data_IF_644085814792
#
_entry.id   IF_644085814792
#
_cell.length_a   1.000
_cell.length_b   1.000
_cell.length_c   1.000
_cell.angle_alpha   90.00
_cell.angle_beta   90.00
_cell.angle_gamma   90.00
#
_symmetry.space_group_name_H-M   'P 1'
#
loop_
_entity.id
_entity.type
_entity.pdbx_description
1 polymer ?
#
# COMPACT_ATOMS: atom_id res chain seq x y z
N UNK A 1 25.82 13.88 -9.48
CA UNK A 1 25.82 12.82 -8.43
C UNK A 1 23.91 13.15 -8.61
N UNK A 2 23.24 12.19 -8.90
CA UNK A 2 21.72 12.44 -8.13
C UNK A 2 21.81 12.83 -6.90
N UNK A 3 21.03 13.93 -6.82
CA UNK A 3 20.06 14.10 -5.37
C UNK A 3 19.52 13.55 -4.66
N UNK A 4 19.74 13.31 -3.00
CA UNK A 4 18.70 12.50 -2.58
C UNK A 4 17.55 12.74 -2.50
N UNK A 5 16.54 11.87 -2.51
CA UNK A 5 14.83 12.15 -2.60
C UNK A 5 14.44 12.98 -1.21
N UNK A 6 13.67 13.68 -1.93
CA UNK A 6 13.23 15.14 -0.87
C UNK A 6 11.43 14.34 -0.54
N UNK A 7 11.07 14.64 0.65
CA UNK A 7 9.74 14.21 0.44
C UNK A 7 8.92 14.85 -0.07
N UNK A 8 8.67 16.06 -0.68
CA UNK A 8 8.32 16.63 -1.07
C UNK A 8 8.32 16.08 -3.03
N UNK A 9 9.58 16.16 -3.33
CA UNK A 9 9.99 15.36 -4.81
C UNK A 9 9.41 13.77 -4.82
N UNK A 10 9.16 13.49 -3.96
CA UNK A 10 8.44 11.75 -3.41
C UNK A 10 7.34 12.12 -4.20
N UNK A 11 6.51 12.36 -3.46
CA UNK A 11 5.29 12.95 -3.67
C UNK A 11 5.30 13.61 -4.98
N UNK A 12 5.55 14.55 -5.04
CA UNK A 12 5.01 14.93 -7.17
C UNK A 12 5.41 13.94 -7.89
N UNK A 13 6.69 12.65 -7.48
CA UNK A 13 6.34 11.78 -8.18
C UNK A 13 5.79 10.47 -8.64
N UNK A 14 5.08 10.26 -7.25
CA UNK A 14 3.55 9.42 -6.71
C UNK A 14 3.02 10.01 -7.46
N UNK A 15 2.16 11.49 -7.14
CA UNK A 15 1.39 11.95 -7.87
C UNK A 15 1.04 11.89 -9.28
N UNK A 16 2.31 12.00 -10.05
CA UNK A 16 2.52 12.29 -11.37
C UNK A 16 2.43 10.60 -12.00
N UNK A 17 2.85 9.65 -11.23
CA UNK A 17 2.86 8.41 -12.04
C UNK A 17 1.77 7.70 -11.52
N UNK A 18 0.61 8.27 -10.45
CA UNK A 18 -0.36 7.59 -10.13
C UNK A 18 -0.60 6.28 -9.31
N UNK A 19 1.29 5.51 -9.02
CA UNK A 19 1.25 4.58 -7.96
C UNK A 19 2.82 4.23 -8.63
N UNK A 20 3.67 3.83 -7.45
CA UNK A 20 4.95 3.24 -7.38
C UNK A 20 4.98 2.57 -6.34
N UNK A 21 6.28 1.19 -6.88
CA UNK A 21 6.77 0.31 -5.57
C UNK A 21 7.69 1.09 -4.99
N UNK A 22 7.81 1.18 -3.86
CA UNK A 22 8.95 1.55 -3.09
C UNK A 22 10.44 1.19 -3.91
N UNK A 23 10.78 -0.12 -3.83
CA UNK A 23 12.04 -0.76 -4.29
C UNK A 23 11.30 -1.63 -5.73
N UNK A 24 12.30 -1.81 -6.44
CA UNK A 24 12.00 -2.48 -8.02
C UNK A 24 11.78 -4.22 -7.37
N UNK A 25 11.66 -4.87 -8.12
CA UNK A 25 11.36 -6.48 -8.01
C UNK A 25 12.40 -7.05 -9.08
N UNK A 26 13.38 -7.34 -8.40
CA UNK A 26 14.89 -7.98 -8.83
C UNK A 26 15.48 -7.05 -9.79
N UNK A 27 15.72 -5.43 -9.47
CA UNK A 27 15.64 -4.68 -10.06
C UNK A 27 15.50 -4.89 -11.75
N UNK A 28 13.89 -5.11 -11.63
CA UNK A 28 13.42 -4.93 -13.07
C UNK A 28 12.80 -3.12 -13.01
N UNK A 29 12.84 -2.45 -14.36
CA UNK A 29 12.65 -1.33 -14.27
C UNK A 29 11.15 -1.21 -14.38
N UNK A 30 9.96 -2.20 -14.79
CA UNK A 30 9.18 -2.12 -14.63
C UNK A 30 8.72 -3.91 -13.89
N UNK A 31 7.55 -3.20 -13.00
CA UNK A 31 6.93 -2.26 -12.94
C UNK A 31 7.36 -0.61 -12.18
N UNK A 32 6.90 0.64 -12.17
CA UNK A 32 7.41 1.17 -11.73
C UNK A 32 8.25 1.70 -10.27
N UNK A 33 9.04 2.12 -9.79
CA UNK A 33 9.57 2.27 -8.91
C UNK A 33 10.05 3.64 -8.14
N UNK A 34 10.07 4.03 -7.03
CA UNK A 34 10.60 5.68 -6.38
C UNK A 34 12.03 5.20 -6.29
N UNK A 35 12.57 3.72 -6.67
CA UNK A 35 14.26 3.94 -6.48
C UNK A 35 14.29 4.06 -7.88
N UNK A 36 13.73 3.60 -9.29
CA UNK A 36 14.08 3.88 -10.45
C UNK A 36 13.88 4.85 -10.98
N UNK A 37 12.95 5.76 -10.38
CA UNK A 37 12.54 6.95 -10.39
C UNK A 37 13.66 8.38 -9.69
N UNK A 38 14.23 7.60 -8.65
CA UNK A 38 15.45 8.95 -8.16
C UNK A 38 16.75 8.32 -8.56
N UNK A 39 16.86 7.03 -8.95
CA UNK A 39 18.32 6.65 -9.35
C UNK A 39 18.11 5.81 -10.69
N UNK A 40 18.17 6.63 -11.93
CA UNK A 40 17.83 5.58 -13.06
C UNK A 40 19.01 4.80 -13.18
N UNK A 41 18.72 3.90 -14.18
CA UNK A 41 19.69 2.70 -14.69
C UNK A 41 20.51 2.56 -13.51
N UNK A 42 20.01 2.60 -12.63
CA UNK A 42 21.34 1.87 -10.73
C UNK A 42 20.42 0.39 -10.31
N UNK A 43 21.61 -0.64 -9.98
CA UNK A 43 20.78 -1.04 -9.31
C UNK A 43 20.72 -1.26 -8.15
N UNK A 44 19.63 -1.32 -7.22
CA UNK A 44 19.74 -1.55 -6.14
C UNK A 44 20.33 -3.03 -5.35
N UNK A 45 21.41 -2.62 -4.59
CA UNK A 45 21.88 -3.51 -3.36
C UNK A 45 21.39 -3.68 -2.18
N UNK A 46 20.63 -4.26 -1.57
CA UNK A 46 20.69 -4.63 -0.64
C UNK A 46 21.66 -5.58 -0.26
N UNK A 47 22.31 -4.51 1.09
CA UNK A 47 23.53 -5.12 1.81
C UNK A 47 23.18 -4.41 3.02
N UNK A 48 23.61 -5.41 4.36
CA UNK A 48 23.61 -4.84 5.76
C UNK A 48 24.70 -5.00 5.75
N UNK A 49 26.30 -4.91 5.55
CA UNK A 49 27.68 -5.08 5.65
C UNK A 49 28.47 -3.12 5.06
N UNK A 50 29.09 -3.10 5.66
CA UNK A 50 30.46 -1.77 5.25
C UNK A 50 30.27 -1.72 3.86
N UNK A 51 29.92 -1.98 3.17
CA UNK A 51 29.36 -1.71 1.68
C UNK A 51 28.21 -1.46 1.03
N UNK A 52 26.68 -1.60 2.15
CA UNK A 52 25.79 -1.48 1.62
C UNK A 52 25.36 0.13 1.39
N UNK A 53 24.58 0.25 0.13
CA UNK A 53 23.90 1.19 -0.46
C UNK A 53 22.94 2.15 0.49
N UNK A 54 23.84 2.89 1.23
CA UNK A 54 22.99 4.01 1.61
C UNK A 54 21.84 4.86 1.48
N UNK A 55 21.38 4.74 0.20
CA UNK A 55 20.36 4.77 -0.63
C UNK A 55 19.32 4.28 -0.68
N UNK A 56 19.11 2.81 -0.52
CA UNK A 56 18.81 2.18 0.39
C UNK A 56 18.02 2.64 2.03
N UNK A 57 18.71 2.71 2.58
CA UNK A 57 18.59 3.22 3.93
C UNK A 57 17.76 4.76 3.68
N UNK A 58 18.44 5.37 3.20
CA UNK A 58 17.96 7.20 2.71
C UNK A 58 16.18 6.71 1.97
N UNK A 59 16.09 5.54 1.35
CA UNK A 59 14.63 5.54 0.68
C UNK A 59 13.77 4.35 1.94
N UNK A 60 14.47 3.85 2.79
CA UNK A 60 13.46 2.86 3.60
C UNK A 60 12.85 4.46 4.96
N UNK A 61 13.81 5.22 5.09
CA UNK A 61 13.63 6.30 5.82
C UNK A 61 12.33 7.48 5.28
N UNK A 62 12.67 7.78 3.85
CA UNK A 62 11.53 8.03 3.20
C UNK A 62 10.06 7.58 2.87
N UNK A 63 10.33 6.53 3.02
CA UNK A 63 9.23 5.38 2.97
C UNK A 63 8.23 5.89 4.21
N UNK A 64 9.10 5.42 5.46
CA UNK A 64 8.42 5.55 6.86
C UNK A 64 7.90 7.50 6.97
N UNK A 65 8.42 8.43 6.12
CA UNK A 65 7.61 9.49 6.08
C UNK A 65 6.82 9.73 4.97
N UNK A 66 6.99 9.29 3.96
CA UNK A 66 5.56 9.49 3.24
C UNK A 66 4.75 8.51 3.47
N UNK A 67 4.62 7.11 4.21
CA UNK A 67 3.56 6.91 4.61
C UNK A 67 3.03 7.28 6.07
N UNK A 68 3.86 8.59 6.45
CA UNK A 68 2.39 9.35 7.97
C UNK A 68 2.08 10.32 6.89
N UNK A 69 2.38 10.98 5.70
CA UNK A 69 2.42 11.83 5.21
C UNK A 69 0.89 12.36 5.15
N UNK A 70 -0.08 11.59 4.74
CA UNK A 70 -1.35 11.12 4.87
C UNK A 70 -1.21 11.94 2.98
N UNK A 71 -0.39 12.53 2.15
CA UNK A 71 -0.34 13.45 0.92
C UNK A 71 -0.36 12.39 0.22
N UNK A 72 0.32 10.76 0.54
CA UNK A 72 0.25 9.87 -0.30
C UNK A 72 -0.20 8.28 0.40
N UNK A 73 -0.87 7.52 -0.27
CA UNK A 73 -1.52 6.21 0.57
C UNK A 73 -0.36 5.34 0.29
N UNK A 74 0.09 4.52 1.53
CA UNK A 74 0.93 3.63 1.32
C UNK A 74 0.26 2.22 1.59
N UNK A 75 -0.04 0.88 0.93
CA UNK A 75 -0.27 -0.43 1.11
C UNK A 75 0.85 -1.59 0.12
N UNK A 76 0.79 -2.67 0.76
CA UNK A 76 1.24 -3.82 0.25
C UNK A 76 0.62 -4.67 -1.00
N UNK A 77 -0.29 -3.89 -1.40
CA UNK A 77 -1.01 -4.45 -2.83
C UNK A 77 -0.26 -4.95 -3.73
N UNK A 78 0.84 -4.38 -4.42
CA UNK A 78 1.19 -5.21 -6.04
C UNK A 78 2.52 -6.36 -5.27
N UNK A 79 1.97 -7.35 -5.28
CA UNK A 79 2.81 -8.80 -5.01
C UNK A 79 3.09 -8.87 -3.65
N UNK A 80 2.56 -8.10 -2.77
CA UNK A 80 3.00 -8.05 -1.43
C UNK A 80 4.16 -7.01 -0.81
N UNK A 81 4.22 -5.99 -1.69
CA UNK A 81 5.18 -5.01 -1.81
C UNK A 81 5.27 -3.61 -1.58
N UNK A 82 5.82 -3.32 -0.96
CA UNK A 82 5.27 -1.74 -0.44
C UNK A 82 5.22 -0.68 -1.30
N UNK A 83 4.07 -0.23 -2.02
CA UNK A 83 3.69 0.35 -2.58
C UNK A 83 3.21 1.66 -2.25
N UNK A 84 3.14 2.63 -3.25
CA UNK A 84 2.47 4.14 -3.01
C UNK A 84 1.45 4.47 -4.17
N UNK A 85 0.35 5.17 -3.60
CA UNK A 85 -0.48 5.70 -4.79
C UNK A 85 -0.50 6.84 -4.32
N UNK A 86 -0.84 7.57 -5.55
CA UNK A 86 -1.56 9.05 -5.42
C UNK A 86 -2.97 9.20 -5.37
N UNK A 87 -3.26 10.04 -4.20
CA UNK A 87 -4.61 9.89 -3.88
C UNK A 87 -5.67 9.77 -4.66
N UNK A 88 -6.00 10.91 -5.78
CA UNK A 88 -6.23 10.69 -7.36
C UNK A 88 -6.48 9.18 -7.75
N UNK A 89 -5.57 8.19 -7.95
CA UNK A 89 -5.93 6.95 -8.16
C UNK A 89 -6.12 5.78 -6.99
N UNK A 90 -5.71 6.49 -5.97
CA UNK A 90 -6.39 4.83 -4.84
C UNK A 90 -8.07 5.61 -4.65
N UNK A 91 -8.67 6.66 -4.66
CA UNK A 91 -10.00 7.14 -4.46
C UNK A 91 -10.55 6.48 -5.56
N UNK A 92 -9.91 6.51 -7.23
CA UNK A 92 -10.65 5.90 -8.21
C UNK A 92 -11.03 4.59 -7.76
N UNK A 93 -9.59 3.16 -7.31
CA UNK A 93 -9.77 1.97 -7.52
C UNK A 93 -10.63 1.78 -6.55
N UNK A 94 -10.22 2.59 -5.14
CA UNK A 94 -11.71 2.54 -4.11
C UNK A 94 -13.04 2.53 -4.15
N UNK A 95 -13.16 3.51 -5.46
CA UNK A 95 -14.58 3.79 -5.79
C UNK A 95 -15.06 2.64 -6.65
N UNK A 96 -14.74 2.33 -7.36
CA UNK A 96 -14.35 1.12 -8.47
C UNK A 96 -14.78 -0.20 -7.76
N UNK A 97 -13.81 -0.66 -6.59
CA UNK A 97 -14.37 -1.61 -5.74
C UNK A 97 -15.72 -1.38 -4.61
N UNK A 98 -15.59 -0.31 -4.03
CA UNK A 98 -17.29 -0.01 -3.51
C UNK A 98 -18.46 -0.40 -4.27
N UNK A 99 -18.13 0.04 -5.45
CA UNK A 99 -19.29 0.03 -6.66
C UNK A 99 -19.47 -1.35 -6.76
N UNK A 100 -19.21 -2.30 -6.78
CA UNK A 100 -19.29 -3.64 -6.43
C UNK A 100 -20.54 -4.06 -5.73
N UNK A 101 -20.33 -3.02 -4.39
CA UNK A 101 -21.33 -3.50 -3.53
C UNK A 101 -20.93 -4.59 -2.30
N UNK A 102 -20.01 -5.21 -2.76
CA UNK A 102 -19.09 -6.76 -2.15
C UNK A 102 -17.63 -6.66 -1.63
N UNK A 103 -17.32 -5.38 -1.86
CA UNK A 103 -15.87 -5.19 -0.94
C UNK A 103 -15.77 -6.17 0.04
N UNK A 104 -16.44 -6.22 0.89
CA UNK A 104 -16.45 -7.37 2.25
C UNK A 104 -16.96 -8.53 2.26
N UNK A 105 -17.73 -8.74 1.00
CA UNK A 105 -17.99 -9.87 0.85
C UNK A 105 -17.16 -11.10 0.72
N UNK A 106 -17.28 -12.45 1.01
CA UNK A 106 -16.21 -13.58 0.72
C UNK A 106 -14.76 -13.35 1.26
N UNK A 107 -14.47 -12.40 2.59
CA UNK A 107 -13.67 -12.15 3.49
C UNK A 107 -13.46 -13.33 4.38
N UNK A 108 -12.27 -13.74 4.58
CA UNK A 108 -12.08 -15.16 5.29
C UNK A 108 -12.42 -14.42 6.75
N UNK A 109 -13.08 -15.00 7.92
CA UNK A 109 -12.93 -14.68 9.34
C UNK A 109 -11.82 -13.76 9.83
N UNK A 110 -10.72 -14.68 9.71
CA UNK A 110 -9.95 -13.99 10.40
C UNK A 110 -9.09 -12.44 9.60
N UNK A 111 -9.82 -12.73 8.15
CA UNK A 111 -9.40 -11.25 7.69
C UNK A 111 -10.40 -10.02 8.40
N UNK A 112 -11.70 -10.64 8.76
CA UNK A 112 -12.84 -9.94 9.37
C UNK A 112 -12.47 -9.63 10.51
N UNK A 113 -12.35 -10.37 11.39
CA UNK A 113 -11.65 -9.81 12.74
C UNK A 113 -10.55 -8.63 13.10
N UNK A 114 -9.20 -8.91 11.98
CA UNK A 114 -8.40 -8.01 11.74
C UNK A 114 -9.20 -6.60 11.35
N UNK A 115 -10.02 -6.61 10.51
CA UNK A 115 -10.40 -5.75 9.78
C UNK A 115 -11.66 -5.03 10.91
N UNK A 116 -12.32 -5.72 11.58
CA UNK A 116 -12.69 -5.39 13.23
C UNK A 116 -12.32 -4.82 13.98
N UNK A 117 -10.92 -4.54 14.25
CA UNK A 117 -9.82 -4.11 15.00
C UNK A 117 -9.13 -3.11 15.04
N UNK A 118 -9.37 -3.08 13.29
CA UNK A 118 -8.65 -1.84 12.83
C UNK A 118 -9.78 -0.56 13.02
N UNK A 119 -10.92 -0.66 12.55
CA UNK A 119 -12.08 -0.05 12.76
C UNK A 119 -12.21 0.19 13.90
N UNK A 120 -12.18 -0.53 15.25
CA UNK A 120 -11.74 0.08 16.31
C UNK A 120 -10.89 0.76 17.22
N UNK A 121 -9.60 0.54 16.83
CA UNK A 121 -8.70 1.17 16.97
C UNK A 121 -7.31 1.37 15.70
N UNK A 122 -7.01 2.47 14.85
CA UNK A 122 -6.52 2.75 14.11
C UNK A 122 -5.24 3.80 14.54
N UNK A 123 -3.91 3.59 13.92
CA UNK A 123 -3.31 2.83 13.69
C UNK A 123 -2.91 1.93 14.79
N UNK A 124 -2.21 0.49 14.53
CA UNK A 124 -2.35 -0.74 14.99
C UNK A 124 -0.73 -1.04 14.59
N UNK A 125 0.02 -1.46 15.32
CA UNK A 125 1.21 -2.22 15.35
C UNK A 125 1.14 -3.72 15.12
N UNK A 126 2.49 -4.20 14.87
CA UNK A 126 2.37 -5.52 14.54
C UNK A 126 1.78 -6.54 15.55
N UNK A 127 2.47 -6.30 16.75
CA UNK A 127 1.79 -6.94 17.91
C UNK A 127 0.43 -6.72 18.63
N UNK A 128 0.46 -4.92 18.65
CA UNK A 128 -0.75 -4.83 18.94
C UNK A 128 -1.78 -5.62 18.27
N UNK A 129 -2.16 -5.01 16.58
CA UNK A 129 -2.92 -5.77 15.60
C UNK A 129 -3.25 -7.66 15.83
N UNK A 130 -2.16 -8.03 16.20
CA UNK A 130 -2.53 -9.62 16.60
C UNK A 130 -3.06 -9.94 17.70
N UNK A 131 -2.47 -9.35 19.16
CA UNK A 131 -3.39 -9.11 20.14
C UNK A 131 -4.92 -9.18 19.97
N UNK A 132 -5.57 -7.98 19.26
CA UNK A 132 -7.09 -7.20 19.13
C UNK A 132 -7.41 -8.37 18.01
N UNK A 133 -6.65 -9.16 17.47
CA UNK A 133 -7.62 -10.13 16.54
C UNK A 133 -7.64 -11.75 16.84
N UNK A 134 -6.81 -11.97 18.05
CA UNK A 134 -6.75 -12.96 18.39
C UNK A 134 -5.62 -14.18 17.72
N UNK A 135 -5.23 -13.15 16.87
CA UNK A 135 -4.27 -14.08 15.95
C UNK A 135 -2.46 -13.96 16.58
N UNK A 136 -2.76 -14.32 18.00
CA UNK A 136 -1.04 -14.01 18.91
C UNK A 136 -0.39 -15.48 18.62
N UNK A 137 -0.49 -16.53 18.32
CA UNK A 137 0.11 -17.65 18.31
C UNK A 137 0.49 -18.03 17.07
N UNK A 138 1.94 -18.46 17.08
CA UNK A 138 2.96 -18.71 15.92
C UNK A 138 2.32 -19.67 15.09
N UNK A 139 1.38 -20.68 15.22
CA UNK A 139 0.42 -21.36 14.42
C UNK A 139 -0.26 -20.32 13.55
N UNK A 140 -0.69 -19.10 13.94
CA UNK A 140 -1.75 -18.13 13.36
C UNK A 140 -0.84 -17.39 12.22
N UNK A 141 0.39 -17.29 11.75
CA UNK A 141 1.25 -16.84 11.33
C UNK A 141 0.33 -16.63 9.89
N UNK A 142 0.47 -17.31 8.94
CA UNK A 142 -0.03 -17.90 7.80
C UNK A 142 -1.45 -17.32 7.79
N UNK A 143 -2.65 -17.59 8.67
CA UNK A 143 -3.52 -16.79 8.66
C UNK A 143 -3.14 -15.65 8.56
N UNK A 144 -2.62 -14.48 9.22
CA UNK A 144 -2.67 -13.05 9.86
C UNK A 144 -1.94 -12.26 8.45
N UNK A 145 -0.98 -13.32 7.89
CA UNK A 145 -0.25 -12.77 6.24
C UNK A 145 -1.32 -12.67 5.42
N UNK A 146 -2.24 -14.15 5.64
CA UNK A 146 -3.05 -14.06 4.52
C UNK A 146 -4.27 -12.80 4.46
N UNK A 147 -4.69 -12.79 5.87
CA UNK A 147 -6.03 -11.83 5.91
C UNK A 147 -5.63 -10.16 5.59
N UNK A 148 -4.31 -10.25 5.36
CA UNK A 148 -3.68 -8.79 5.63
C UNK A 148 -3.34 -8.61 3.88
N UNK A 149 -2.79 -9.77 3.56
CA UNK A 149 -3.02 -9.56 1.81
C UNK A 149 -4.24 -9.23 1.85
N UNK A 150 -5.58 -9.89 1.79
CA UNK A 150 -6.70 -9.73 1.19
C UNK A 150 -7.15 -8.18 1.62
N UNK A 151 -7.35 -7.50 2.71
CA UNK A 151 -7.77 -6.40 3.50
C UNK A 151 -6.54 -5.47 2.28
N UNK A 152 -5.24 -5.88 1.85
CA UNK A 152 -4.76 -4.84 1.18
C UNK A 152 -4.95 -4.98 -0.03
N UNK A 153 -5.65 -6.14 -0.56
CA UNK A 153 -5.68 -6.09 -2.02
C UNK A 153 -7.17 -5.18 -2.30
N UNK A 154 -8.07 -5.28 -1.39
CA UNK A 154 -8.97 -4.71 -1.44
C UNK A 154 -9.37 -3.16 -1.06
N UNK A 155 -8.03 -2.32 -0.93
CA UNK A 155 -7.57 -1.50 -0.24
C UNK A 155 -9.26 -1.20 0.73
N UNK A 156 -8.81 -2.23 1.87
CA UNK A 156 -9.52 -1.75 3.22
C UNK A 156 -8.94 -1.24 4.34
N UNK A 157 -7.21 -1.15 4.30
CA UNK A 157 -6.40 -1.39 5.10
C UNK A 157 -5.34 -0.57 4.04
N UNK A 158 -4.48 0.14 4.78
CA UNK A 158 -3.33 0.72 5.04
C UNK A 158 -2.52 1.06 5.84
N UNK A 159 -0.76 1.23 4.95
CA UNK A 159 0.27 1.34 6.32
C UNK A 159 0.51 2.58 6.89
N UNK A 160 0.47 3.05 7.68
CA UNK A 160 0.79 4.49 8.24
C UNK A 160 1.87 5.04 9.19
N UNK A 161 3.22 4.53 8.54
CA UNK A 161 4.30 4.85 9.75
C UNK A 161 5.03 3.40 9.87
N UNK A 162 5.59 3.74 10.98
CA UNK A 162 6.08 2.81 12.26
C UNK A 162 5.96 3.06 13.24
N UNK A 163 5.77 1.39 14.28
CA UNK A 163 5.02 1.79 15.57
C UNK A 163 6.63 1.30 16.46
N UNK A 164 7.08 1.74 17.30
CA UNK A 164 8.02 0.98 18.36
C UNK A 164 7.63 -0.11 18.81
N UNK A 165 7.95 -1.00 18.53
CA UNK A 165 7.57 -2.26 19.02
C UNK A 165 8.56 -3.24 19.92
N UNK A 166 10.11 -2.67 20.16
CA UNK A 166 10.83 -3.34 20.69
C UNK A 166 12.31 -2.85 19.95
N UNK A 167 12.65 -4.57 19.64
CA UNK A 167 14.02 -4.53 18.78
C UNK A 167 14.00 -3.83 17.41
N UNK A 168 12.78 -4.08 16.42
CA UNK A 168 12.76 -3.24 15.30
C UNK A 168 11.41 -2.25 15.24
N UNK A 169 11.45 -1.26 14.58
CA UNK A 169 9.86 -0.47 14.52
C UNK A 169 8.75 -1.79 13.69
N UNK A 170 8.04 -1.67 13.88
CA UNK A 170 6.44 -2.08 12.67
C UNK A 170 5.89 -1.86 11.97
N UNK A 171 5.58 -1.64 10.51
CA UNK A 171 4.40 -0.58 9.91
C UNK A 171 3.36 -0.88 10.91
N UNK A 172 2.86 0.45 11.06
CA UNK A 172 1.66 0.59 11.36
C UNK A 172 0.44 0.63 10.51
N UNK A 173 -0.56 -0.48 10.66
CA UNK A 173 -1.75 -0.49 9.91
C UNK A 173 -2.86 -0.13 10.34
N UNK A 174 -3.66 0.69 9.59
CA UNK A 174 -5.13 1.20 10.14
C UNK A 174 -6.34 0.68 8.81
N UNK A 175 -7.06 0.71 9.14
CA UNK A 175 -8.39 0.45 8.17
C UNK A 175 -8.23 1.73 7.50
N UNK A 176 -8.73 1.69 6.30
CA UNK A 176 -8.72 3.04 5.23
C UNK A 176 -10.04 3.97 5.22
N UNK A 177 -11.01 3.46 5.80
CA UNK A 177 -11.98 4.50 6.10
C UNK A 177 -11.83 5.19 7.38
N UNK A 178 -10.92 5.05 8.38
CA UNK A 178 -10.49 5.53 9.51
C UNK A 178 -8.89 6.64 9.09
N UNK A 179 -8.30 5.98 8.36
CA UNK A 179 -7.19 7.18 8.02
C UNK A 179 -6.96 8.00 7.13
N UNK A 180 -8.22 7.84 6.50
CA UNK A 180 -8.59 8.59 4.85
C UNK A 180 -10.01 8.97 4.76
N UNK A 181 -10.71 8.85 6.35
CA UNK A 181 -11.92 9.40 5.71
C UNK A 181 -12.43 10.59 4.66
N UNK A 182 -11.26 10.88 4.09
CA UNK A 182 -11.81 12.10 3.13
C UNK A 182 -11.76 11.13 2.15
N UNK A 183 -10.91 10.62 1.69
CA UNK A 183 -10.70 9.78 0.40
C UNK A 183 -11.82 9.01 0.12
N UNK A 184 -12.10 7.95 1.69
CA UNK A 184 -13.51 7.20 1.70
C UNK A 184 -14.17 7.59 0.97
N UNK A 185 -15.00 9.00 1.81
CA UNK A 185 -16.24 9.86 1.40
C UNK A 185 -16.11 10.40 0.05
N UNK A 186 -15.26 10.72 -0.69
CA UNK A 186 -14.91 11.21 -2.12
C UNK A 186 -14.82 9.94 -3.06
N UNK A 187 -14.36 8.81 -2.79
CA UNK A 187 -14.94 7.86 -3.41
C UNK A 187 -16.20 7.39 -3.59
N UNK A 188 -16.96 7.30 -2.61
CA UNK A 188 -18.67 7.15 -2.19
C UNK A 188 -18.79 8.24 -3.06
N UNK A 189 -18.46 9.28 -3.50
CA UNK A 189 -19.55 10.13 -4.10
C UNK A 189 -19.12 10.15 -5.88
N UNK A 190 -17.76 9.81 -5.83
CA UNK A 190 -17.13 9.77 -7.43
C UNK A 190 -17.71 8.72 -8.22
N UNK A 191 -18.28 9.60 -9.38
CA UNK A 191 -18.82 8.94 -10.60
C UNK A 191 -17.86 7.73 -10.84
N UNK A 192 -18.85 6.63 -11.17
CA UNK A 192 -18.02 5.48 -11.58
C UNK A 192 -17.56 5.30 -12.91
N UNK A 193 -17.67 6.37 -13.87
CA UNK A 193 -17.10 6.53 -15.39
C UNK A 193 -15.86 7.84 -15.14
N UNK A 194 -15.92 8.49 -13.82
CA UNK A 194 -14.43 9.10 -13.65
C UNK A 194 -14.01 8.29 -13.01
N UNK A 195 -14.40 7.56 -12.01
CA UNK A 195 -12.95 6.36 -11.85
C UNK A 195 -12.41 5.85 -12.63
N UNK A 196 -13.15 5.29 -13.61
CA UNK A 196 -12.79 4.51 -14.93
C UNK A 196 -12.04 5.19 -15.75
N UNK A 197 -12.23 6.54 -16.31
CA UNK A 197 -10.96 7.23 -16.39
C UNK A 197 -10.21 7.72 -16.03
N UNK A 198 -9.70 7.74 -14.69
CA UNK A 198 -8.82 8.16 -14.12
C UNK A 198 -7.73 6.62 -14.07
N UNK A 199 -8.32 5.86 -13.09
CA UNK A 199 -7.44 3.79 -13.47
C UNK A 199 -7.40 4.01 -14.52
N UNK A 200 -7.61 3.75 -16.08
CA UNK A 200 -7.11 4.07 -17.29
C UNK A 200 -6.00 4.72 -17.57
N UNK A 201 -5.90 6.47 -17.09
CA UNK A 201 -4.82 7.35 -16.90
C UNK A 201 -3.73 6.95 -16.40
N UNK A 202 -3.89 6.43 -15.13
CA UNK A 202 -2.93 6.28 -14.49
C UNK A 202 -2.32 4.44 -14.93
N UNK A 203 -2.98 3.60 -14.51
CA UNK A 203 -2.30 1.89 -14.98
C UNK A 203 -3.23 1.77 -16.39
N UNK A 204 -2.05 1.95 -17.59
CA UNK A 204 -2.49 1.61 -18.94
C UNK A 204 -2.37 0.44 -18.80
N UNK A 205 -3.58 0.05 -20.06
CA UNK A 205 -3.62 -1.28 -20.48
C UNK A 205 -2.37 -2.47 -20.51
N UNK A 206 -2.81 -3.21 -20.49
CA UNK A 206 -1.45 -3.88 -20.17
C UNK A 206 -0.75 -3.71 -19.48
N UNK A 207 -0.33 -3.07 -18.64
CA UNK A 207 0.77 -2.75 -17.14
C UNK A 207 0.41 -3.90 -16.78
N UNK A 208 1.62 -3.89 -15.46
CA UNK A 208 1.80 -5.20 -14.64
C UNK A 208 0.75 -4.55 -13.66
N UNK A 209 0.41 -3.22 -13.16
CA UNK A 209 -0.62 -3.01 -12.16
C UNK A 209 -1.89 -2.54 -12.78
N UNK A 210 -2.26 -2.82 -14.41
CA UNK A 210 -3.38 -2.95 -14.88
C UNK A 210 -4.26 -4.25 -14.58
N UNK A 211 -3.17 -5.42 -15.13
CA UNK A 211 -3.48 -6.86 -14.74
C UNK A 211 -3.40 -7.04 -13.59
N UNK A 212 -2.79 -6.89 -12.43
CA UNK A 212 -2.87 -7.09 -10.90
C UNK A 212 -4.71 -5.97 -10.43
N UNK A 213 -4.79 -5.32 -10.54
CA UNK A 213 -6.17 -4.50 -10.50
C UNK A 213 -7.14 -4.91 -10.72
N UNK A 214 -7.24 -5.73 -12.24
CA UNK A 214 -8.17 -6.54 -12.83
C UNK A 214 -8.44 -7.86 -12.27
N UNK A 215 -7.27 -8.55 -11.74
CA UNK A 215 -7.50 -9.80 -10.80
C UNK A 215 -8.02 -9.71 -9.90
N UNK A 216 -7.93 -8.23 -9.28
CA UNK A 216 -8.38 -8.26 -7.73
C UNK A 216 -10.10 -7.76 -7.64
N UNK A 217 -10.46 -7.34 -8.90
CA UNK A 217 -12.18 -6.54 -9.29
C UNK A 217 -12.94 -8.06 -9.62
N UNK A 218 -12.03 -9.15 -10.26
CA UNK A 218 -12.45 -10.26 -10.69
C UNK A 218 -13.15 -10.89 -9.60
N UNK A 219 -11.98 -11.20 -8.58
CA UNK A 219 -12.12 -11.83 -7.24
C UNK A 219 -13.24 -10.88 -6.40
N UNK A 220 -13.52 -9.75 -6.54
CA UNK A 220 -14.80 -9.02 -5.90
C UNK A 220 -15.95 -9.10 -6.22
N UNK A 221 -15.79 -8.89 -8.17
CA UNK A 221 -17.13 -9.59 -8.78
C UNK A 221 -17.79 -10.41 -8.62
N UNK A 222 -16.75 -11.86 -9.12
CA UNK A 222 -17.60 -13.28 -8.65
C UNK A 222 -17.61 -13.73 -7.03
#
# INVERSE_FOLDING_TARGET
MARAPTLASAIAAIDRAGVLLVYPIENRSEPPSLWHRFYPGERMRWDWDESGDERVVGMWRLRERLARSRRVVYSKWFRNRATFFSRALFTAMLCELRATGRIREGLEPDALDVLAALESDSPLGAKQLRAASGLTARAFESAYQRALRELFARALIVGFGEIDEGAFPSLAIGATRTLFEDLWDEAGAMDPMEASRTIAAFLPHGSAFAKHHAKILATVRG
#
